data_IF_618668323129
#
_entry.id   IF_618668323129
#
_cell.length_a   1.000
_cell.length_b   1.000
_cell.length_c   1.000
_cell.angle_alpha   90.00
_cell.angle_beta   90.00
_cell.angle_gamma   90.00
#
_symmetry.space_group_name_H-M   'P 1'
#
loop_
_entity.id
_entity.type
_entity.pdbx_description
1 polymer ?
#
# COMPACT_ATOMS: atom_id res chain seq x y z
N UNK A 1 20.95 9.76 -12.78
CA UNK A 1 21.10 9.35 -14.27
C UNK A 1 22.33 8.63 -14.46
N UNK A 2 23.53 8.93 -14.34
CA UNK A 2 24.53 8.11 -14.92
C UNK A 2 24.44 6.58 -14.09
N UNK A 3 24.30 6.28 -13.19
CA UNK A 3 24.27 4.87 -12.16
C UNK A 3 23.39 4.28 -12.64
N UNK A 4 21.84 4.76 -13.44
CA UNK A 4 20.68 4.13 -13.88
C UNK A 4 20.90 4.26 -15.32
N UNK A 5 21.87 4.60 -16.06
CA UNK A 5 22.13 4.71 -17.60
C UNK A 5 23.18 3.28 -17.63
N UNK A 6 24.05 3.58 -16.60
CA UNK A 6 25.39 2.21 -16.51
C UNK A 6 24.30 1.49 -15.62
N UNK A 7 23.46 0.99 -15.20
CA UNK A 7 23.05 -0.46 -14.77
C UNK A 7 21.80 -0.90 -15.52
N UNK A 8 21.49 0.12 -16.60
CA UNK A 8 20.31 -0.63 -17.49
C UNK A 8 21.19 -0.82 -19.04
N UNK A 9 22.42 -0.61 -18.84
CA UNK A 9 23.46 -0.51 -20.22
C UNK A 9 23.18 0.29 -21.49
N UNK A 10 22.39 1.78 -20.49
CA UNK A 10 22.36 2.78 -21.70
C UNK A 10 23.21 3.50 -21.61
N UNK A 11 23.01 4.67 -22.83
CA UNK A 11 24.03 5.97 -22.52
C UNK A 11 22.83 7.14 -21.91
N UNK A 12 23.66 7.94 -20.83
CA UNK A 12 22.86 8.54 -20.34
C UNK A 12 21.96 9.44 -21.35
N UNK A 13 22.38 9.80 -22.43
CA UNK A 13 21.55 10.73 -23.32
C UNK A 13 20.37 9.90 -24.10
N UNK A 14 20.48 8.75 -24.18
CA UNK A 14 19.83 7.46 -24.53
C UNK A 14 18.56 7.25 -22.63
N UNK A 15 18.74 7.78 -21.89
CA UNK A 15 17.57 7.34 -20.92
C UNK A 15 16.67 8.73 -20.83
N UNK A 16 17.88 10.19 -21.30
CA UNK A 16 17.00 11.65 -21.24
C UNK A 16 16.44 11.54 -22.40
N UNK A 17 16.37 10.70 -23.65
CA UNK A 17 15.09 10.48 -24.82
C UNK A 17 14.06 10.39 -24.02
N UNK A 18 14.24 9.26 -23.06
CA UNK A 18 12.47 9.00 -22.75
C UNK A 18 12.14 9.28 -21.11
N UNK A 19 13.01 10.23 -20.54
CA UNK A 19 12.57 10.91 -19.22
C UNK A 19 13.39 12.10 -19.24
N UNK A 20 12.53 13.07 -18.94
CA UNK A 20 12.96 14.41 -18.55
C UNK A 20 14.06 14.24 -17.45
N UNK A 21 13.41 13.31 -16.40
CA UNK A 21 14.87 13.58 -15.21
C UNK A 21 14.48 12.26 -14.22
N UNK A 22 15.43 12.40 -13.12
CA UNK A 22 15.30 10.83 -12.38
C UNK A 22 14.07 10.84 -11.54
N UNK A 23 13.64 12.04 -10.97
CA UNK A 23 12.28 12.10 -10.14
C UNK A 23 11.29 11.51 -11.25
N UNK A 24 11.26 11.99 -12.70
CA UNK A 24 9.90 11.31 -13.36
C UNK A 24 10.24 9.64 -13.35
N UNK A 25 11.52 9.14 -13.67
CA UNK A 25 11.30 7.59 -13.43
C UNK A 25 10.94 7.41 -12.34
N UNK A 26 11.33 7.69 -10.97
CA UNK A 26 10.53 7.52 -9.60
C UNK A 26 9.11 7.77 -9.78
N UNK A 27 8.67 8.86 -10.30
CA UNK A 27 7.13 8.89 -10.70
C UNK A 27 6.77 7.55 -11.11
N UNK A 28 7.57 7.23 -12.26
CA UNK A 28 6.78 5.73 -13.02
C UNK A 28 6.44 4.81 -12.10
N UNK A 29 8.06 4.65 -11.47
CA UNK A 29 8.13 3.29 -10.63
C UNK A 29 6.81 3.71 -9.46
N UNK A 30 6.63 4.68 -8.54
CA UNK A 30 5.45 5.08 -7.62
C UNK A 30 4.12 4.76 -8.75
N UNK A 31 3.91 4.83 -9.73
CA UNK A 31 2.78 4.33 -10.58
C UNK A 31 2.65 3.19 -10.51
N UNK A 32 4.10 2.60 -10.85
CA UNK A 32 3.75 0.67 -11.05
C UNK A 32 3.42 0.47 -9.64
N UNK A 33 3.72 1.18 -8.41
CA UNK A 33 3.40 0.27 -7.10
C UNK A 33 2.39 0.46 -7.05
N UNK A 34 1.46 1.82 -7.49
CA UNK A 34 -0.09 1.85 -6.95
C UNK A 34 -0.70 0.75 -8.21
N UNK A 35 -0.02 0.08 -8.95
CA UNK A 35 -1.28 -0.64 -10.03
C UNK A 35 -0.85 -1.57 -9.49
N UNK A 36 0.26 -2.16 -9.16
CA UNK A 36 0.35 -3.93 -8.28
C UNK A 36 -0.47 -3.53 -7.14
N UNK A 37 -0.48 -2.87 -6.34
CA UNK A 37 -1.43 -2.36 -5.20
C UNK A 37 -3.03 -2.80 -5.31
N UNK A 38 -3.13 -1.97 -6.47
CA UNK A 38 -4.86 -1.78 -6.71
C UNK A 38 -4.96 -3.70 -7.22
N UNK A 39 -4.08 -4.18 -8.24
CA UNK A 39 -4.26 -5.43 -8.91
C UNK A 39 -4.60 -6.50 -7.24
N UNK A 40 -3.92 -6.38 -6.63
CA UNK A 40 -3.58 -7.60 -5.13
C UNK A 40 -5.02 -7.19 -4.17
N UNK A 41 -5.18 -5.60 -3.90
CA UNK A 41 -6.40 -5.34 -3.42
C UNK A 41 -7.82 -5.80 -4.04
N UNK A 42 -7.96 -6.10 -5.28
CA UNK A 42 -8.69 -6.20 -6.01
C UNK A 42 -8.75 -8.32 -6.36
N UNK A 43 -7.64 -8.32 -6.22
CA UNK A 43 -7.60 -10.19 -6.69
C UNK A 43 -8.01 -10.78 -4.84
N UNK A 44 -7.60 -9.95 -3.48
CA UNK A 44 -7.85 -10.24 -2.42
C UNK A 44 -9.19 -10.59 -2.03
N UNK A 45 -9.92 -9.27 -2.03
CA UNK A 45 -11.40 -9.11 -2.17
C UNK A 45 -12.45 -9.85 -2.90
N UNK A 46 -11.90 -10.15 -3.97
CA UNK A 46 -12.78 -11.50 -5.12
C UNK A 46 -12.54 -13.26 -4.52
N UNK A 47 -11.19 -13.03 -3.61
CA UNK A 47 -10.97 -14.02 -3.48
C UNK A 47 -12.06 -15.10 -2.47
N UNK A 48 -12.41 -14.03 -1.19
CA UNK A 48 -13.46 -14.60 -0.35
C UNK A 48 -14.50 -13.72 -0.29
N UNK A 49 -15.97 -14.35 0.11
CA UNK A 49 -16.61 -14.06 0.40
C UNK A 49 -17.62 -13.42 1.68
N UNK A 50 -16.74 -13.20 2.54
CA UNK A 50 -17.49 -12.76 4.16
C UNK A 50 -16.26 -11.80 4.64
N UNK A 51 -16.91 -10.52 4.70
CA UNK A 51 -15.67 -9.34 5.24
C UNK A 51 -14.73 -9.70 6.08
N UNK A 52 -14.69 -10.24 7.04
CA UNK A 52 -13.63 -10.76 7.93
C UNK A 52 -12.40 -11.49 7.09
N UNK A 53 -13.08 -12.36 6.22
CA UNK A 53 -11.86 -13.71 5.36
C UNK A 53 -11.22 -12.23 4.26
N UNK A 54 -12.08 -10.99 4.09
CA UNK A 54 -12.04 -10.76 2.95
C UNK A 54 -10.48 -9.35 3.42
N UNK A 55 -11.02 -9.06 4.56
CA UNK A 55 -10.57 -7.39 5.38
C UNK A 55 -8.70 -8.71 5.50
N UNK A 56 -8.82 -9.86 6.21
CA UNK A 56 -7.57 -10.47 6.32
C UNK A 56 -7.19 -10.79 5.37
N UNK A 57 -7.86 -11.37 4.42
CA UNK A 57 -6.96 -11.58 3.12
C UNK A 57 -5.92 -10.65 2.52
N UNK A 58 -6.64 -9.46 2.25
CA UNK A 58 -6.13 -8.16 2.17
C UNK A 58 -4.75 -7.39 3.06
N UNK A 59 -5.00 -7.86 4.19
CA UNK A 59 -4.02 -7.47 5.00
C UNK A 59 -2.50 -8.27 4.67
N UNK A 60 -3.04 -9.64 4.37
CA UNK A 60 -1.83 -10.64 4.06
C UNK A 60 -1.28 -10.43 2.74
N UNK A 61 -2.00 -10.19 2.17
CA UNK A 61 -1.29 -9.93 0.17
C UNK A 61 -0.83 -8.83 0.25
N UNK A 62 -1.07 -7.34 1.64
CA UNK A 62 -0.11 -6.51 1.36
C UNK A 62 1.18 -6.77 2.30
N UNK A 63 0.84 -7.88 3.13
CA UNK A 63 2.49 -7.93 3.67
C UNK A 63 3.45 -8.97 2.70
N UNK A 64 2.59 -10.13 2.32
CA UNK A 64 3.35 -10.86 1.10
C UNK A 64 3.67 -9.59 -0.26
N UNK A 65 3.14 -8.47 -0.57
CA UNK A 65 3.83 -7.62 -1.58
C UNK A 65 5.16 -7.01 -0.81
N UNK A 66 4.68 -6.34 0.46
CA UNK A 66 6.08 -5.59 0.85
C UNK A 66 7.14 -6.48 1.19
N UNK A 67 7.15 -7.88 1.27
CA UNK A 67 7.98 -9.01 1.43
C UNK A 67 8.88 -8.76 -0.15
N UNK A 68 7.99 -9.05 -1.04
CA UNK A 68 8.30 -9.67 -2.12
C UNK A 68 9.11 -8.30 -3.00
N UNK A 69 8.76 -7.21 -3.10
CA UNK A 69 8.73 -5.45 -3.47
C UNK A 69 8.95 -4.78 -2.60
N UNK A 70 9.67 -4.81 -1.46
CA UNK A 70 9.46 -4.04 -0.36
C UNK A 70 9.86 -2.10 -0.62
N UNK A 71 11.09 -2.12 -2.14
CA UNK A 71 11.21 -0.72 -2.54
C UNK A 71 9.76 -0.36 -3.38
N UNK A 72 9.17 -1.27 -4.14
CA UNK A 72 7.93 -0.47 -4.58
C UNK A 72 6.97 -0.67 -3.31
N UNK A 73 6.80 -0.92 -2.39
CA UNK A 73 6.02 -0.67 -1.14
C UNK A 73 6.21 0.89 -0.23
N UNK A 74 7.76 0.87 -0.34
CA UNK A 74 8.07 2.05 0.12
C UNK A 74 7.60 3.56 -0.28
N UNK A 75 7.85 3.44 -2.07
CA UNK A 75 7.40 4.71 -2.46
C UNK A 75 5.69 4.63 -2.59
N UNK A 76 4.61 3.93 -1.87
CA UNK A 76 3.40 4.00 -1.62
C UNK A 76 3.60 5.30 -0.43
N UNK A 77 4.19 5.09 0.86
CA UNK A 77 4.18 5.73 1.61
C UNK A 77 4.65 7.36 1.28
N UNK A 78 5.63 7.32 0.18
CA UNK A 78 6.42 8.67 -0.20
C UNK A 78 5.18 9.96 -0.14
N UNK A 79 5.73 11.02 -0.27
CA UNK A 79 5.11 12.19 -0.18
C UNK A 79 4.58 12.41 -2.04
N UNK A 80 3.57 12.86 -2.52
CA UNK A 80 3.26 13.09 -3.75
C UNK A 80 3.19 14.80 -4.04
N UNK A 81 3.90 15.09 -4.93
CA UNK A 81 3.99 16.48 -4.75
C UNK A 81 2.47 16.97 -6.09
N UNK A 82 1.51 16.90 -5.05
CA UNK A 82 0.01 17.72 -5.69
C UNK A 82 0.28 18.99 -6.67
N UNK A 83 1.31 19.66 -6.05
CA UNK A 83 0.98 20.76 -6.97
C UNK A 83 2.46 21.15 -8.56
N UNK A 84 2.52 19.86 -8.38
CA UNK A 84 3.25 19.43 -10.19
C UNK A 84 2.92 19.16 -10.78
N UNK A 85 2.47 19.72 -11.95
CA UNK A 85 1.76 19.80 -13.15
C UNK A 85 2.12 18.23 -14.39
N UNK A 86 2.78 17.64 -13.68
CA UNK A 86 3.07 16.18 -15.12
C UNK A 86 2.33 15.25 -15.01
N UNK A 87 1.73 15.05 -16.08
CA UNK A 87 0.64 13.67 -16.28
C UNK A 87 1.15 12.51 -15.64
N UNK A 88 2.11 12.37 -15.25
CA UNK A 88 2.75 10.86 -14.32
C UNK A 88 1.65 11.31 -12.88
N UNK A 89 1.75 12.51 -12.67
CA UNK A 89 1.37 12.76 -11.07
C UNK A 89 -0.17 12.79 -11.09
N UNK A 90 -0.84 12.75 -12.06
CA UNK A 90 -2.62 12.72 -12.26
C UNK A 90 -2.86 11.52 -12.16
N UNK A 91 -1.56 10.64 -13.42
CA UNK A 91 -2.49 8.88 -12.98
C UNK A 91 -2.04 8.56 -11.48
N UNK A 92 -0.60 9.00 -10.92
CA UNK A 92 -1.05 8.55 -9.88
C UNK A 92 -1.98 8.97 -8.88
N UNK A 93 -2.61 9.83 -9.22
CA UNK A 93 -3.88 10.62 -8.02
C UNK A 93 -5.06 9.80 -8.56
N UNK A 94 -5.27 9.55 -10.17
CA UNK A 94 -6.41 8.77 -10.20
C UNK A 94 -6.42 7.33 -9.52
N UNK A 95 -5.54 6.80 -9.88
CA UNK A 95 -5.17 5.16 -9.08
C UNK A 95 -5.26 5.51 -7.79
N UNK A 96 -4.73 6.07 -7.26
CA UNK A 96 -4.55 6.47 -5.53
C UNK A 96 -6.48 6.56 -5.12
N UNK A 97 -7.04 7.19 -6.05
CA UNK A 97 -8.76 7.66 -5.74
C UNK A 97 -9.61 6.09 -6.24
N UNK A 98 -8.99 5.37 -7.25
CA UNK A 98 -9.50 3.70 -7.95
C UNK A 98 -9.24 3.18 -6.40
N UNK A 99 -7.74 3.30 -5.71
CA UNK A 99 -7.73 2.14 -4.78
C UNK A 99 -8.60 2.18 -3.84
N UNK A 100 -8.79 3.59 -3.13
CA UNK A 100 -9.52 4.54 -2.19
C UNK A 100 -11.10 3.94 -2.24
N UNK A 101 -11.99 4.02 -3.08
CA UNK A 101 -12.53 3.63 -3.53
C UNK A 101 -12.52 2.02 -3.70
N UNK A 102 -12.41 1.25 -3.92
CA UNK A 102 -11.98 -0.60 -3.26
C UNK A 102 -11.89 -0.50 -2.13
N UNK A 103 -11.45 0.30 -1.22
CA UNK A 103 -11.31 0.14 0.09
C UNK A 103 -12.49 0.24 0.69
N UNK A 104 -13.13 1.60 0.25
CA UNK A 104 -14.74 2.22 0.67
C UNK A 104 -15.56 1.36 0.26
N UNK A 105 -15.64 0.54 -0.83
CA UNK A 105 -16.98 -0.54 -1.09
C UNK A 105 -16.36 -1.59 -0.35
N UNK A 106 -15.39 -2.37 0.10
CA UNK A 106 -15.20 -3.62 1.49
C UNK A 106 -15.78 -2.91 2.52
N UNK A 107 -15.29 -1.74 3.27
CA UNK A 107 -16.00 -1.09 4.23
C UNK A 107 -17.95 -0.87 4.22
N UNK A 108 -17.76 -0.59 3.07
CA UNK A 108 -19.68 -0.32 2.79
C UNK A 108 -20.49 -1.55 3.15
N UNK A 109 -19.69 -2.74 2.39
CA UNK A 109 -19.98 -4.02 2.25
C UNK A 109 -19.74 -4.35 4.19
N UNK A 110 -18.86 -4.19 5.24
CA UNK A 110 -19.02 -4.27 6.18
C UNK A 110 -20.33 -3.98 7.21
N UNK A 111 -20.23 -2.62 6.56
CA UNK A 111 -21.62 -2.29 7.25
C UNK A 111 -23.03 -2.48 6.99
N UNK A 112 -22.67 -3.16 5.71
CA UNK A 112 -24.15 -3.49 5.27
C UNK A 112 -24.53 -4.77 5.78
N UNK A 113 -23.40 -5.53 5.90
CA UNK A 113 -23.67 -7.29 6.66
C UNK A 113 -23.45 -6.98 8.08
N UNK A 114 -23.24 -5.61 8.54
CA UNK A 114 -23.42 -5.68 10.50
C UNK A 114 -22.28 -5.94 11.47
N UNK A 115 -21.29 -6.05 10.40
CA UNK A 115 -19.72 -6.60 10.75
C UNK A 115 -18.63 -5.25 11.48
N UNK A 116 -19.39 -4.09 10.62
CA UNK A 116 -18.59 -2.55 11.19
C UNK A 116 -19.66 -1.97 11.68
N UNK A 117 -19.22 -0.85 12.30
CA UNK A 117 -20.13 0.16 12.84
C UNK A 117 -20.47 1.34 11.50
N UNK A 118 -21.59 1.83 11.26
CA UNK A 118 -22.17 2.76 10.80
C UNK A 118 -21.69 4.13 11.09
N UNK A 119 -21.12 4.23 12.60
CA UNK A 119 -20.45 5.49 12.68
C UNK A 119 -19.22 6.02 12.44
N UNK A 120 -19.18 5.49 11.31
CA UNK A 120 -17.27 5.98 10.93
C UNK A 120 -17.18 6.86 9.56
N UNK A 121 -16.28 7.66 9.66
CA UNK A 121 -16.47 8.97 9.10
C UNK A 121 -15.36 8.58 7.40
N UNK A 122 -16.11 8.69 5.89
CA UNK A 122 -15.35 8.74 4.67
C UNK A 122 -15.08 10.25 4.57
N UNK A 123 -13.90 10.66 4.02
CA UNK A 123 -13.12 9.31 3.83
C UNK A 123 -11.28 9.14 4.85
N UNK A 124 -11.76 9.64 5.98
CA UNK A 124 -10.88 9.54 7.21
C UNK A 124 -10.91 8.35 7.64
N UNK A 125 -11.57 7.22 7.85
CA UNK A 125 -11.28 5.69 8.43
C UNK A 125 -10.67 5.21 6.74
N UNK A 126 -10.47 5.42 5.67
CA UNK A 126 -9.85 4.49 4.70
C UNK A 126 -8.84 5.21 4.91
N UNK A 127 -8.01 6.29 5.16
CA UNK A 127 -6.58 6.91 5.79
C UNK A 127 -6.18 6.72 6.57
N UNK A 128 -6.71 6.45 7.74
CA UNK A 128 -6.25 5.71 8.71
C UNK A 128 -6.22 4.31 8.98
N UNK A 129 -7.47 3.72 8.37
CA UNK A 129 -6.97 2.06 7.83
C UNK A 129 -5.52 1.70 7.35
N UNK A 130 -5.25 2.32 5.93
CA UNK A 130 -4.14 2.46 5.10
C UNK A 130 -3.19 2.41 5.89
N UNK A 131 -2.80 3.69 6.67
CA UNK A 131 -1.71 4.12 7.02
C UNK A 131 -1.55 3.45 8.59
N UNK A 132 -2.32 2.91 8.99
CA UNK A 132 -2.46 1.52 10.35
C UNK A 132 -1.77 0.81 9.62
N UNK A 133 -2.32 0.07 8.49
CA UNK A 133 -2.08 -1.32 7.84
C UNK A 133 -0.85 -1.53 7.91
N UNK A 134 -0.12 -0.37 6.75
CA UNK A 134 1.21 0.37 6.13
C UNK A 134 1.91 0.17 7.38
N UNK A 135 1.71 1.02 8.43
CA UNK A 135 2.28 1.47 9.68
C UNK A 135 2.91 -0.20 10.55
N UNK A 136 1.89 -1.20 10.60
CA UNK A 136 1.81 -2.23 11.37
C UNK A 136 3.05 -3.28 10.32
N UNK A 137 2.91 -3.53 9.19
CA UNK A 137 3.40 -3.88 8.19
C UNK A 137 4.96 -3.46 7.90
N UNK A 138 5.21 -1.88 7.93
CA UNK A 138 6.71 -1.16 8.26
C UNK A 138 7.47 -1.56 9.36
N UNK A 139 6.50 -1.40 10.69
CA UNK A 139 7.56 -1.73 12.42
C UNK A 139 7.69 -3.13 11.91
N UNK A 140 6.81 -4.29 11.62
CA UNK A 140 7.17 -5.78 11.71
C UNK A 140 8.79 -6.17 10.35
N UNK A 141 8.68 -4.97 9.20
CA UNK A 141 9.39 -5.34 8.59
C UNK A 141 10.77 -4.62 8.83
N UNK A 142 10.72 -3.87 9.35
CA UNK A 142 11.92 -2.87 9.89
C UNK A 142 12.27 -3.17 11.50
N UNK A 143 11.52 -3.43 12.01
CA UNK A 143 11.92 -3.95 13.58
C UNK A 143 11.87 -5.10 14.18
N UNK A 144 12.00 -6.23 13.25
CA UNK A 144 12.02 -8.06 13.58
C UNK A 144 13.18 -8.14 14.20
N UNK A 145 14.50 -7.91 14.40
CA UNK A 145 15.74 -7.97 15.93
C UNK A 145 14.94 -7.57 16.77
N UNK A 146 14.65 -6.40 16.59
CA UNK A 146 13.92 -5.68 18.24
C UNK A 146 12.56 -6.81 18.58
N UNK A 147 12.03 -7.48 18.28
CA UNK A 147 10.98 -7.64 18.32
C UNK A 147 10.89 -9.34 19.01
N UNK A 148 12.31 -9.92 18.13
CA UNK A 148 12.79 -11.53 18.42
C UNK A 148 13.81 -11.16 19.19
N UNK A 149 14.35 -10.09 19.99
CA UNK A 149 15.36 -10.38 20.71
C UNK A 149 15.32 -9.52 22.34
N UNK A 150 14.14 -8.86 21.91
CA UNK A 150 13.08 -8.05 23.56
C UNK A 150 12.20 -8.52 23.84
N UNK A 151 11.61 -9.31 22.99
CA UNK A 151 9.83 -9.59 23.45
C UNK A 151 9.57 -11.00 23.04
N UNK A 152 10.67 -11.56 22.78
CA UNK A 152 9.93 -12.99 22.54
C UNK A 152 8.75 -13.35 21.34
N UNK A 153 8.95 -11.86 20.92
CA UNK A 153 7.24 -11.66 19.92
C UNK A 153 7.66 -12.37 18.85
N UNK A 154 6.83 -13.26 18.21
CA UNK A 154 6.91 -13.48 16.70
C UNK A 154 6.23 -12.04 16.05
N UNK A 155 7.10 -11.70 14.67
CA UNK A 155 6.32 -11.02 13.67
C UNK A 155 5.08 -11.08 13.28
N UNK A 156 4.86 -12.51 13.39
CA UNK A 156 3.57 -12.90 12.63
C UNK A 156 2.08 -12.30 13.65
N UNK A 157 2.73 -12.89 14.85
CA UNK A 157 1.77 -12.47 15.83
C UNK A 157 1.67 -11.01 16.39
N UNK A 158 2.85 -10.41 15.77
CA UNK A 158 2.60 -8.75 16.37
C UNK A 158 1.46 -8.42 15.12
N UNK A 159 1.68 -8.70 13.78
CA UNK A 159 0.81 -8.47 12.59
C UNK A 159 -0.41 -8.73 12.73
N UNK A 160 -0.45 -9.91 12.98
CA UNK A 160 -2.04 -10.57 13.27
C UNK A 160 -2.88 -9.72 14.06
N UNK A 161 -2.03 -9.94 15.50
CA UNK A 161 -2.70 -9.02 16.73
C UNK A 161 -2.88 -7.24 16.06
N UNK A 162 -2.24 -6.72 15.50
CA UNK A 162 -2.22 -5.23 15.07
C UNK A 162 -3.15 -5.53 14.11
N UNK A 163 -3.79 -6.32 13.26
CA UNK A 163 -5.08 -5.97 12.20
C UNK A 163 -6.11 -6.19 12.96
N UNK A 164 -6.40 -7.12 13.70
CA UNK A 164 -7.37 -7.60 14.61
C UNK A 164 -7.40 -6.47 15.62
N UNK A 165 -7.11 -5.84 16.11
CA UNK A 165 -7.17 -4.48 16.95
C UNK A 165 -7.87 -3.31 15.87
N UNK A 166 -7.09 -3.35 14.55
CA UNK A 166 -7.75 -2.60 13.85
C UNK A 166 -9.05 -2.62 13.34
N UNK A 167 -9.15 -3.91 12.88
CA UNK A 167 -10.48 -4.11 12.74
C UNK A 167 -11.41 -3.87 13.93
N UNK A 168 -11.69 -4.05 14.64
CA UNK A 168 -12.17 -4.45 16.44
C UNK A 168 -12.64 -2.67 16.91
N UNK A 169 -11.31 -1.93 16.48
CA UNK A 169 -11.71 -0.41 16.53
C UNK A 169 -12.66 0.12 14.84
N UNK A 170 -13.06 -0.60 14.25
CA UNK A 170 -13.96 -0.44 13.56
C UNK A 170 -15.51 -1.16 13.64
N UNK A 171 -15.67 -2.28 14.77
CA UNK A 171 -16.85 -2.69 15.02
C UNK A 171 -17.50 -2.07 16.43
#
# INVERSE_FOLDING_TARGET
MDRIAKEANYSKTTIYKYFESKQEIYYIVTYQSFVMQKKILEEAIEKEQNFFDQYFCLCEEMVVFQKKYPLYFDTLMETIDINSETPILNEIYDIGEEINSILQRLLEKGIKDGMISSNIKFPEVIYIMWSSISGIITMASKKEQYFTQTSDMSITAFRNYGFKILLQGLM
#
